data_IF_829939047839
#
_entry.id   IF_829939047839
#
_cell.length_a   1.000
_cell.length_b   1.000
_cell.length_c   1.000
_cell.angle_alpha   90.00
_cell.angle_beta   90.00
_cell.angle_gamma   90.00
#
_symmetry.space_group_name_H-M   'P 1'
#
loop_
_entity.id
_entity.type
_entity.pdbx_description
1 polymer ?
#
# COMPACT_ATOMS: atom_id res chain seq x y z
N UNK A 1 -10.90 -8.32 -4.06
CA UNK A 1 -10.77 -7.37 -3.47
C UNK A 1 -9.44 -6.74 -2.92
N UNK A 2 -9.42 -5.34 -3.22
CA UNK A 2 -7.27 -4.81 -3.12
C UNK A 2 -7.32 -3.95 -2.45
N UNK A 3 -6.23 -4.46 -1.42
CA UNK A 3 -5.36 -3.36 -0.47
C UNK A 3 -4.45 -2.82 -0.90
N UNK A 4 -4.70 -1.88 -0.94
CA UNK A 4 -3.43 -0.48 -1.01
C UNK A 4 -1.93 -1.07 0.31
N UNK A 5 -0.88 -1.17 -0.31
CA UNK A 5 0.30 -1.46 0.65
C UNK A 5 1.32 -0.81 0.34
N UNK A 6 1.75 0.06 1.71
CA UNK A 6 2.84 1.06 1.82
C UNK A 6 4.13 0.39 1.52
N UNK A 7 4.54 0.11 0.15
CA UNK A 7 6.39 -0.84 -0.35
C UNK A 7 7.49 0.08 0.00
N UNK A 8 7.89 -0.49 1.05
CA UNK A 8 9.56 0.16 1.34
C UNK A 8 10.45 -1.31 0.96
N UNK A 9 11.94 -0.47 0.79
CA UNK A 9 13.05 -0.81 0.56
C UNK A 9 13.61 -1.70 1.27
N UNK A 10 14.46 -2.06 1.66
CA UNK A 10 15.21 -3.31 2.20
C UNK A 10 16.11 -3.85 1.58
N UNK A 11 17.53 -3.60 1.74
CA UNK A 11 18.67 -3.80 0.75
C UNK A 11 18.56 -3.89 -0.72
N UNK A 12 18.41 -5.26 -1.45
CA UNK A 12 18.13 -4.98 -2.34
C UNK A 12 16.59 -5.48 -2.62
N UNK A 13 15.29 -5.76 -1.83
CA UNK A 13 14.42 -5.88 -2.05
C UNK A 13 13.35 -4.78 -1.77
N UNK A 14 12.36 -5.00 -1.95
CA UNK A 14 10.95 -4.39 -1.71
C UNK A 14 10.24 -5.63 -0.66
N UNK A 15 9.41 -4.72 0.49
CA UNK A 15 8.97 -5.25 1.51
C UNK A 15 7.83 -4.51 1.94
N UNK A 16 6.89 -5.22 2.45
CA UNK A 16 5.50 -4.20 2.76
C UNK A 16 5.21 -5.32 4.29
N UNK A 17 4.09 -4.72 4.71
CA UNK A 17 3.39 -5.04 6.00
C UNK A 17 2.36 -5.62 5.22
N UNK A 18 1.55 -6.57 5.87
CA UNK A 18 0.56 -7.23 5.59
C UNK A 18 -0.61 -6.85 6.70
N UNK A 19 -1.94 -5.99 6.80
CA UNK A 19 -2.21 -5.67 7.83
C UNK A 19 -2.70 -6.45 8.65
N UNK A 20 -3.13 -5.96 9.94
CA UNK A 20 -3.50 -7.37 11.08
C UNK A 20 -4.70 -7.78 10.98
N UNK A 21 -6.10 -7.08 10.10
CA UNK A 21 -7.37 -7.33 9.67
C UNK A 21 -6.85 -8.17 8.69
N UNK A 22 -5.74 -8.35 7.63
CA UNK A 22 -5.83 -9.16 6.19
C UNK A 22 -5.22 -10.61 7.18
N UNK A 23 -4.50 -10.45 8.20
CA UNK A 23 -3.51 -11.47 8.53
C UNK A 23 -4.84 -12.40 8.98
N UNK A 24 -5.84 -12.03 9.77
CA UNK A 24 -6.68 -12.12 10.77
C UNK A 24 -7.95 -13.36 9.54
N UNK A 25 -8.23 -12.44 8.37
CA UNK A 25 -9.37 -12.49 7.37
C UNK A 25 -8.89 -13.76 6.62
N UNK A 26 -7.50 -13.71 6.56
CA UNK A 26 -6.53 -14.57 5.45
C UNK A 26 -6.08 -16.05 6.37
N UNK A 27 -6.26 -16.04 7.74
CA UNK A 27 -5.57 -16.80 8.38
C UNK A 27 -3.86 -16.76 8.58
N UNK A 28 -3.50 -15.95 8.07
CA UNK A 28 -1.72 -16.34 8.13
C UNK A 28 -0.94 -16.45 9.09
N UNK A 29 -0.03 -17.46 8.96
CA UNK A 29 0.75 -17.44 9.71
C UNK A 29 2.36 -17.04 9.13
N UNK A 30 3.42 -16.64 9.90
CA UNK A 30 4.72 -16.85 9.71
C UNK A 30 5.27 -17.81 8.87
N UNK A 31 5.56 -18.06 7.54
CA UNK A 31 6.09 -18.87 6.54
C UNK A 31 5.12 -18.91 5.11
N UNK A 32 3.69 -18.72 5.46
CA UNK A 32 3.04 -18.99 4.50
C UNK A 32 3.56 -18.37 3.76
N UNK A 33 3.00 -19.03 2.05
CA UNK A 33 3.62 -18.11 0.52
C UNK A 33 2.19 -18.13 0.01
N UNK A 34 2.12 -16.65 -0.19
CA UNK A 34 0.99 -15.65 -0.57
C UNK A 34 1.32 -15.13 -2.52
N UNK A 35 0.18 -15.42 -3.48
CA UNK A 35 0.39 -15.13 -4.55
C UNK A 35 -0.19 -13.91 -4.54
N UNK A 36 0.94 -12.72 -5.37
CA UNK A 36 0.28 -11.34 -5.60
C UNK A 36 0.34 -11.13 -6.74
N UNK A 37 -0.93 -9.96 -7.09
CA UNK A 37 -0.74 -9.11 -8.41
C UNK A 37 -0.28 -7.51 -7.91
N UNK A 38 0.76 -7.38 -8.60
CA UNK A 38 1.22 -6.28 -8.50
C UNK A 38 0.82 -5.18 -9.72
N UNK A 39 -0.39 -4.36 -8.88
CA UNK A 39 -0.49 -3.17 -9.76
C UNK A 39 -0.25 -2.01 -9.20
N UNK A 40 0.88 -0.94 -10.08
CA UNK A 40 0.71 0.36 -9.82
C UNK A 40 -0.13 0.60 -9.52
N UNK A 41 -0.05 1.82 -8.54
CA UNK A 41 -1.62 2.81 -8.72
C UNK A 41 -1.44 3.60 -9.39
N UNK A 42 -2.40 3.93 -10.16
CA UNK A 42 -2.23 5.10 -11.27
C UNK A 42 -2.22 6.72 -10.49
N UNK A 43 -1.44 7.45 -10.13
CA UNK A 43 -1.86 8.46 -9.27
C UNK A 43 -3.03 9.27 -10.82
N UNK A 44 -4.02 9.76 -9.99
CA UNK A 44 -4.77 10.39 -11.16
C UNK A 44 -3.95 11.15 -11.70
N UNK A 45 -3.56 11.32 -13.42
CA UNK A 45 -3.13 12.20 -13.88
C UNK A 45 -3.82 13.82 -13.71
N UNK A 46 -5.22 14.51 -13.31
CA UNK A 46 -5.21 15.09 -12.98
C UNK A 46 -4.40 16.13 -11.97
N UNK A 47 -4.00 15.32 -10.95
CA UNK A 47 -3.13 15.83 -10.30
C UNK A 47 -1.50 16.16 -11.05
N UNK A 48 -0.89 15.48 -11.67
CA UNK A 48 0.32 15.44 -12.20
C UNK A 48 0.26 16.73 -13.01
N UNK A 49 -0.91 17.31 -13.83
CA UNK A 49 -1.00 18.95 -14.96
C UNK A 49 -0.91 19.99 -14.10
N UNK A 50 -1.32 20.25 -12.67
CA UNK A 50 -1.37 21.60 -12.09
C UNK A 50 -0.02 21.51 -11.18
N UNK A 51 1.03 21.51 -11.88
CA UNK A 51 2.10 21.57 -11.29
C UNK A 51 2.67 21.80 -9.61
N UNK A 52 1.77 21.15 -8.90
CA UNK A 52 1.91 21.29 -6.98
C UNK A 52 2.27 19.80 -7.01
N UNK A 53 3.57 20.21 -6.77
CA UNK A 53 3.89 18.97 -6.06
C UNK A 53 3.35 17.62 -4.99
N UNK A 54 2.93 16.72 -5.47
CA UNK A 54 2.46 16.00 -4.67
C UNK A 54 2.21 14.99 -3.59
N UNK A 55 3.30 15.83 -2.82
CA UNK A 55 3.91 15.56 -1.50
C UNK A 55 2.47 14.54 -0.87
N UNK A 56 2.43 13.15 -0.50
CA UNK A 56 1.35 12.58 0.11
C UNK A 56 0.42 13.53 1.40
N UNK A 57 -0.54 14.03 0.32
CA UNK A 57 -1.48 15.12 1.45
C UNK A 57 -1.81 14.53 1.92
N UNK A 58 -2.58 15.31 3.52
CA UNK A 58 -3.20 14.27 4.86
C UNK A 58 -4.37 13.40 4.62
N UNK A 59 -4.83 14.16 3.28
CA UNK A 59 -6.35 13.34 2.89
C UNK A 59 -5.76 12.19 2.58
N UNK A 60 -4.79 11.47 2.13
CA UNK A 60 -4.43 10.12 1.12
C UNK A 60 -3.90 9.19 2.22
N UNK A 61 -3.73 9.19 3.14
CA UNK A 61 -3.36 8.77 4.32
C UNK A 61 -4.96 7.75 4.82
N UNK A 62 -4.68 6.95 4.89
CA UNK A 62 -6.01 5.83 5.41
C UNK A 62 -6.76 6.53 6.70
N UNK A 63 -7.76 7.03 7.30
CA UNK A 63 -8.14 7.23 8.29
C UNK A 63 -7.53 6.47 9.72
N UNK A 64 -6.40 7.03 10.44
CA UNK A 64 -6.42 6.56 11.84
C UNK A 64 -6.76 7.18 12.70
N UNK A 65 -8.25 6.69 12.88
CA UNK A 65 -9.00 7.36 13.70
C UNK A 65 -10.72 7.15 13.98
N UNK A 66 -10.50 5.81 14.51
CA UNK A 66 -12.08 5.62 15.02
C UNK A 66 -12.47 4.02 14.92
#
# INVERSE_FOLDING_TARGET
MSVLLKVRKVGGSMMTTIPAEEVKRLNLDSGDTLSAELKPVQKDMFGALRGKKIVFTHEDRWNDRE
#
